data_IF_046827449270
#
_entry.id   IF_046827449270
#
_cell.length_a   1.000
_cell.length_b   1.000
_cell.length_c   1.000
_cell.angle_alpha   90.00
_cell.angle_beta   90.00
_cell.angle_gamma   90.00
#
_symmetry.space_group_name_H-M   'P 1'
#
loop_
_entity.id
_entity.type
_entity.pdbx_description
1 polymer ?
#
# COMPACT_ATOMS: atom_id res chain seq x y z
N UNK A 1 -32.30 14.15 19.41
CA UNK A 1 -31.04 14.73 20.56
C UNK A 1 -29.97 13.30 20.12
N UNK A 2 -29.28 13.59 19.83
CA UNK A 2 -28.34 12.19 19.95
C UNK A 2 -27.39 12.14 21.22
N UNK A 3 -27.82 11.48 22.25
CA UNK A 3 -26.73 11.45 23.82
C UNK A 3 -25.56 11.13 23.34
N UNK A 4 -24.54 11.80 23.73
CA UNK A 4 -23.34 11.97 23.87
C UNK A 4 -23.02 10.72 24.46
N UNK A 5 -22.91 9.27 24.26
CA UNK A 5 -22.10 8.18 24.74
C UNK A 5 -21.15 8.60 25.28
N UNK A 6 -20.75 9.14 26.67
CA UNK A 6 -19.77 9.04 27.45
C UNK A 6 -18.96 7.58 27.47
N UNK A 7 -18.19 7.49 26.89
CA UNK A 7 -17.50 6.05 27.33
C UNK A 7 -16.33 6.18 28.48
N UNK A 8 -16.15 4.98 28.98
CA UNK A 8 -15.00 4.99 30.15
C UNK A 8 -13.87 5.10 29.73
N UNK A 9 -12.58 5.81 30.39
CA UNK A 9 -11.60 5.97 30.25
C UNK A 9 -10.69 4.27 29.42
N UNK A 10 -10.83 3.52 29.95
CA UNK A 10 -10.62 2.42 29.34
C UNK A 10 -11.21 2.43 27.59
N UNK A 11 -12.55 2.01 27.72
CA UNK A 11 -12.98 2.00 26.62
C UNK A 11 -12.40 2.97 25.94
N UNK A 12 -12.59 4.09 26.21
CA UNK A 12 -11.31 5.29 25.44
C UNK A 12 -10.32 4.81 24.64
N UNK A 13 -9.41 4.59 26.08
CA UNK A 13 -7.96 4.07 25.46
C UNK A 13 -8.55 2.68 24.34
N UNK A 14 -8.81 1.74 24.47
CA UNK A 14 -9.39 0.54 23.42
C UNK A 14 -9.75 0.82 22.11
N UNK A 15 -10.52 1.83 22.01
CA UNK A 15 -10.84 2.70 21.00
C UNK A 15 -9.72 3.62 20.48
N UNK A 16 -8.90 3.63 20.98
CA UNK A 16 -7.71 4.93 20.39
C UNK A 16 -6.96 3.84 20.03
N UNK A 17 -6.48 2.51 20.31
CA UNK A 17 -5.33 1.78 20.41
C UNK A 17 -5.58 1.05 18.82
N UNK A 18 -7.14 1.07 18.90
CA UNK A 18 -7.82 -0.04 18.56
C UNK A 18 -7.90 1.01 16.36
N UNK A 19 -8.28 2.23 16.26
CA UNK A 19 -8.12 3.20 15.51
C UNK A 19 -6.78 2.97 14.86
N UNK A 20 -5.65 3.75 15.96
CA UNK A 20 -4.15 3.35 16.03
C UNK A 20 -3.73 2.25 14.68
N UNK A 21 -4.14 1.12 15.48
CA UNK A 21 -3.58 -0.11 14.97
C UNK A 21 -4.25 -0.21 13.05
N UNK A 22 -5.34 -0.21 12.81
CA UNK A 22 -6.22 0.35 11.76
C UNK A 22 -5.07 1.14 10.89
N UNK A 23 -5.11 2.23 11.25
CA UNK A 23 -4.72 3.71 10.93
C UNK A 23 -2.94 3.35 10.13
N UNK A 24 -2.38 2.81 10.76
CA UNK A 24 -0.84 2.33 10.97
C UNK A 24 -0.68 1.06 10.23
N UNK A 25 -1.63 0.61 9.76
CA UNK A 25 -1.82 -0.69 8.67
C UNK A 25 -2.39 -0.33 7.34
N UNK A 26 -2.89 0.52 7.71
CA UNK A 26 -3.62 1.10 6.09
C UNK A 26 -2.20 1.96 5.63
N UNK A 27 -1.62 2.75 6.36
CA UNK A 27 -0.17 3.49 6.05
C UNK A 27 0.73 2.36 5.29
N UNK A 28 0.68 1.49 6.24
CA UNK A 28 1.74 0.57 5.61
C UNK A 28 1.03 -0.32 4.50
N UNK A 29 0.37 -0.67 4.24
CA UNK A 29 0.32 -1.84 3.36
C UNK A 29 -0.62 -1.17 2.31
N UNK A 30 -0.83 -0.08 2.12
CA UNK A 30 -1.71 1.06 0.52
C UNK A 30 -1.46 2.41 0.67
N UNK A 31 -0.96 2.94 1.59
CA UNK A 31 -0.80 5.04 1.73
C UNK A 31 0.47 4.40 0.96
N UNK A 32 1.85 3.69 0.93
CA UNK A 32 3.30 3.98 1.01
C UNK A 32 3.83 5.23 1.94
N UNK A 33 2.92 4.98 3.58
CA UNK A 33 3.31 5.53 4.37
C UNK A 33 3.52 4.93 5.39
N UNK A 34 4.50 4.15 5.44
CA UNK A 34 5.02 2.92 6.67
C UNK A 34 5.96 4.02 7.43
N UNK A 35 5.40 3.60 8.46
CA UNK A 35 6.13 4.43 9.83
C UNK A 35 6.05 5.84 10.42
N UNK A 36 4.48 6.46 9.39
CA UNK A 36 4.38 7.67 9.59
C UNK A 36 4.40 7.88 10.79
N UNK A 37 4.29 8.88 11.57
CA UNK A 37 4.28 9.43 13.23
C UNK A 37 3.65 10.94 12.95
N UNK A 38 2.79 11.16 13.40
CA UNK A 38 2.37 12.46 13.49
C UNK A 38 1.55 12.66 14.47
N UNK A 39 2.04 13.67 15.58
CA UNK A 39 1.75 14.28 17.13
C UNK A 39 0.95 14.69 16.80
N UNK A 40 -0.76 14.51 17.88
CA UNK A 40 -2.41 14.79 17.91
C UNK A 40 -2.63 13.88 16.71
N UNK A 41 -2.63 13.01 16.41
CA UNK A 41 -3.28 11.94 15.31
C UNK A 41 -3.54 10.76 15.62
N UNK A 42 -4.03 9.94 14.64
CA UNK A 42 -4.13 8.48 14.96
C UNK A 42 -3.18 8.11 14.78
N UNK A 43 -2.30 8.38 13.69
CA UNK A 43 -0.76 7.65 12.99
C UNK A 43 0.40 7.65 14.34
N UNK A 44 0.62 6.54 14.40
CA UNK A 44 1.39 5.97 15.60
C UNK A 44 2.80 5.30 14.99
N UNK A 45 2.59 5.39 13.66
CA UNK A 45 4.11 4.62 13.08
C UNK A 45 4.63 3.14 13.61
N UNK A 46 3.61 2.23 13.88
CA UNK A 46 3.38 1.28 14.28
C UNK A 46 3.57 1.02 15.87
N UNK A 47 4.22 2.58 16.56
CA UNK A 47 5.03 2.41 18.18
C UNK A 47 5.95 2.22 18.14
N UNK A 48 6.57 2.26 16.70
CA UNK A 48 7.93 2.25 16.42
C UNK A 48 8.71 3.66 17.25
N UNK A 49 9.79 3.55 18.32
CA UNK A 49 10.67 4.59 18.52
C UNK A 49 11.10 5.16 17.56
N UNK A 50 10.75 6.84 17.72
CA UNK A 50 11.50 7.68 16.49
C UNK A 50 13.06 7.48 15.92
N UNK A 51 13.82 7.24 17.06
CA UNK A 51 15.63 6.84 16.54
C UNK A 51 15.59 5.39 15.95
N UNK A 52 14.58 4.17 16.10
CA UNK A 52 14.88 3.43 15.70
C UNK A 52 14.50 3.38 14.21
N UNK A 53 13.71 4.26 13.66
CA UNK A 53 12.87 4.55 12.00
C UNK A 53 14.29 5.48 11.68
N UNK A 54 14.69 6.49 12.35
CA UNK A 54 15.65 7.10 11.82
C UNK A 54 17.04 6.31 11.64
N UNK A 55 17.90 5.08 12.85
CA UNK A 55 18.40 4.46 12.27
C UNK A 55 18.54 3.42 11.09
N UNK A 56 16.91 2.88 10.71
CA UNK A 56 16.68 2.19 9.87
C UNK A 56 17.30 3.06 8.31
N UNK A 57 16.54 4.31 8.41
CA UNK A 57 16.78 5.02 7.42
C UNK A 57 17.87 5.31 6.98
N UNK A 58 19.23 5.25 7.82
CA UNK A 58 20.41 5.01 7.81
C UNK A 58 21.02 4.22 7.37
N UNK A 59 20.33 2.22 6.90
CA UNK A 59 20.92 1.76 6.50
C UNK A 59 20.88 1.54 5.04
N UNK A 60 22.71 1.19 3.78
CA UNK A 60 22.37 1.41 2.60
C UNK A 60 21.63 0.95 1.97
N UNK A 61 20.64 -0.13 2.31
CA UNK A 61 19.51 -0.57 1.54
C UNK A 61 18.80 0.57 1.11
N UNK A 62 18.56 1.38 1.52
CA UNK A 62 17.19 2.64 2.00
C UNK A 62 17.89 4.11 1.51
N UNK A 63 19.63 4.01 1.66
CA UNK A 63 20.25 5.31 1.68
C UNK A 63 20.37 5.46 -0.06
N UNK A 64 21.00 4.47 -0.39
CA UNK A 64 21.78 4.32 -1.61
C UNK A 64 21.20 3.70 -2.91
N UNK A 65 19.95 3.40 -2.18
CA UNK A 65 19.20 3.08 -3.62
C UNK A 65 17.64 3.07 -3.69
N UNK A 66 17.12 3.96 -4.81
CA UNK A 66 15.91 4.36 -5.03
C UNK A 66 15.07 3.60 -5.45
N UNK A 67 15.27 2.16 -5.37
CA UNK A 67 14.25 1.48 -5.80
C UNK A 67 13.18 0.84 -4.53
N UNK A 68 13.87 1.29 -3.17
CA UNK A 68 13.01 1.01 -2.13
C UNK A 68 13.00 1.36 -1.09
N UNK A 69 11.99 2.36 -1.07
CA UNK A 69 11.92 3.01 -0.01
C UNK A 69 11.39 3.00 1.56
N UNK A 70 11.47 3.70 2.67
CA UNK A 70 11.26 3.13 4.21
C UNK A 70 9.71 3.26 3.95
N UNK A 71 9.47 4.72 3.16
CA UNK A 71 7.69 4.69 3.21
C UNK A 71 6.78 3.66 2.64
N UNK A 72 7.08 3.01 1.87
CA UNK A 72 6.96 1.86 0.79
C UNK A 72 7.51 0.40 1.06
N UNK A 73 8.10 0.18 1.80
CA UNK A 73 8.78 -1.16 2.15
C UNK A 73 7.69 -2.13 2.52
N UNK A 74 6.41 -1.21 3.12
CA UNK A 74 5.23 -2.42 3.47
C UNK A 74 4.38 -2.50 2.35
N UNK A 75 4.37 -1.78 1.74
CA UNK A 75 3.13 -1.64 0.88
C UNK A 75 2.67 -2.67 -0.09
N UNK A 76 1.60 -3.01 -0.58
CA UNK A 76 1.38 -4.41 -1.04
C UNK A 76 2.37 -4.57 -2.28
N UNK A 77 2.46 -4.14 -3.12
CA UNK A 77 3.46 -4.10 -4.46
C UNK A 77 5.01 -4.56 -4.10
N UNK A 78 5.65 -4.03 -2.81
CA UNK A 78 6.87 -3.97 -2.39
C UNK A 78 7.40 -4.24 -1.14
N UNK A 79 6.34 -5.02 -0.88
CA UNK A 79 6.70 -5.70 0.53
C UNK A 79 7.07 -6.91 0.07
N UNK A 80 8.21 -7.37 1.05
CA UNK A 80 8.87 -8.65 0.57
C UNK A 80 8.30 -10.35 0.62
N UNK A 81 6.77 -10.43 0.92
CA UNK A 81 5.69 -11.55 1.08
C UNK A 81 4.76 -11.59 -0.18
N UNK A 82 4.52 -10.06 -0.54
CA UNK A 82 3.83 -9.58 -1.92
C UNK A 82 4.82 -9.76 -3.23
N UNK A 83 5.76 -8.99 -2.84
CA UNK A 83 6.74 -7.97 -4.21
C UNK A 83 6.68 -9.39 -5.37
N UNK A 84 7.43 -10.38 -5.63
CA UNK A 84 6.92 -11.34 -6.25
C UNK A 84 5.79 -11.96 -7.21
N UNK A 85 4.78 -12.10 -6.02
CA UNK A 85 3.18 -12.59 -6.59
C UNK A 85 2.54 -11.15 -7.14
N UNK A 86 3.11 -9.77 -6.82
CA UNK A 86 2.61 -8.71 -7.18
C UNK A 86 2.74 -8.64 -8.85
N UNK A 87 4.15 -8.88 -8.78
CA UNK A 87 5.07 -8.82 -9.99
C UNK A 87 4.67 -10.08 -11.15
N UNK A 88 4.22 -11.11 -10.87
CA UNK A 88 3.36 -11.76 -11.60
C UNK A 88 2.33 -11.71 -12.08
N UNK A 89 1.58 -10.99 -11.12
CA UNK A 89 0.42 -10.95 -11.81
C UNK A 89 0.34 -9.54 -12.56
N UNK A 90 1.24 -8.73 -12.27
CA UNK A 90 1.44 -7.11 -13.34
C UNK A 90 1.57 -8.42 -14.88
N UNK A 91 2.93 -9.32 -14.84
CA UNK A 91 3.36 -9.68 -16.17
C UNK A 91 1.80 -10.46 -16.39
N UNK A 92 1.16 -11.00 -15.95
CA UNK A 92 0.02 -11.74 -16.52
C UNK A 92 -1.29 -10.81 -17.12
N UNK A 93 -1.03 -9.61 -16.73
CA UNK A 93 -1.80 -8.13 -16.98
C UNK A 93 -1.56 -8.16 -18.58
N UNK A 94 -0.16 -7.52 -18.40
CA UNK A 94 0.86 -7.18 -19.68
C UNK A 94 0.89 -8.97 -20.82
N UNK A 95 0.52 -9.96 -20.44
CA UNK A 95 0.05 -10.82 -20.76
C UNK A 95 -1.26 -10.81 -21.79
N UNK A 96 -2.36 -10.25 -21.25
CA UNK A 96 -3.19 -10.47 -21.85
C UNK A 96 -3.20 -9.05 -23.16
N UNK A 97 -2.55 -8.59 -22.61
CA UNK A 97 -2.77 -7.41 -23.90
C UNK A 97 -1.73 -7.68 -25.09
N UNK A 98 -2.48 -7.25 -26.08
CA UNK A 98 -1.80 -7.76 -27.48
C UNK A 98 -0.51 -6.82 -27.89
N UNK A 99 -0.58 -6.18 -27.63
CA UNK A 99 0.58 -5.33 -27.93
C UNK A 99 1.58 -4.41 -26.72
N UNK A 100 2.31 -5.26 -25.94
CA UNK A 100 3.00 -4.86 -25.06
C UNK A 100 4.50 -4.81 -25.48
N UNK A 101 5.20 -3.59 -25.94
CA UNK A 101 6.81 -3.70 -26.26
C UNK A 101 7.67 -4.09 -25.19
N UNK A 102 7.45 -3.54 -24.35
CA UNK A 102 8.25 -3.51 -22.95
C UNK A 102 7.63 -4.16 -21.40
N UNK A 103 8.03 -5.31 -20.52
CA UNK A 103 7.34 -5.62 -19.54
C UNK A 103 8.33 -5.11 -18.31
N UNK A 104 6.92 -4.65 -17.62
CA UNK A 104 7.94 -4.39 -16.15
C UNK A 104 9.05 -5.13 -15.45
N UNK A 105 10.60 -5.17 -14.90
CA UNK A 105 10.80 -6.02 -14.48
C UNK A 105 10.45 -6.08 -12.78
N UNK A 106 9.17 -5.72 -12.96
CA UNK A 106 9.15 -5.96 -11.09
C UNK A 106 9.85 -5.37 -9.99
N UNK A 107 9.47 -5.38 -8.69
CA UNK A 107 8.10 -4.73 -8.11
C UNK A 107 8.07 -2.99 -8.43
N UNK A 108 6.87 -2.66 -8.93
CA UNK A 108 6.44 -1.43 -9.11
C UNK A 108 6.42 -0.64 -8.23
N UNK A 109 6.94 0.73 -8.76
CA UNK A 109 6.88 1.82 -7.78
C UNK A 109 5.92 3.11 -8.76
N UNK A 110 5.04 4.05 -7.74
CA UNK A 110 4.50 5.27 -8.75
C UNK A 110 5.77 5.65 -9.68
N UNK A 111 6.94 5.86 -9.42
CA UNK A 111 7.80 6.12 -9.90
C UNK A 111 8.07 5.46 -11.32
N UNK A 112 8.36 4.28 -11.06
CA UNK A 112 8.44 3.14 -12.34
C UNK A 112 7.42 3.04 -13.07
N UNK A 113 6.08 3.13 -12.54
CA UNK A 113 4.80 3.21 -13.76
C UNK A 113 4.64 4.43 -14.25
N UNK A 114 4.89 5.61 -14.12
CA UNK A 114 4.94 6.62 -14.83
C UNK A 114 5.72 6.82 -15.48
N UNK A 115 7.36 6.56 -15.48
CA UNK A 115 8.04 6.12 -16.35
C UNK A 115 7.50 5.02 -17.87
N UNK A 116 7.59 4.00 -17.50
CA UNK A 116 6.72 3.41 -18.46
C UNK A 116 5.13 3.97 -18.97
N UNK A 117 4.63 4.61 -18.39
CA UNK A 117 3.53 5.48 -19.33
C UNK A 117 3.64 7.12 -20.15
N UNK A 118 4.94 7.60 -19.72
CA UNK A 118 5.08 8.57 -20.11
C UNK A 118 6.15 8.42 -21.31
N UNK A 119 6.72 7.50 -21.52
CA UNK A 119 8.28 7.15 -22.46
C UNK A 119 6.95 6.17 -23.58
N UNK A 120 7.48 7.28 -24.74
CA UNK A 120 6.58 7.41 -26.03
C UNK A 120 7.15 6.13 -26.98
N UNK A 121 8.37 5.59 -27.26
CA UNK A 121 8.59 4.69 -27.21
C UNK A 121 8.18 3.25 -26.65
N UNK A 122 8.10 3.44 -25.69
CA UNK A 122 7.21 2.06 -24.82
C UNK A 122 5.91 2.32 -24.93
N UNK A 123 5.12 1.14 -25.29
CA UNK A 123 3.73 0.53 -25.48
C UNK A 123 3.56 -0.19 -24.23
N UNK A 124 2.77 -0.33 -23.36
CA UNK A 124 2.21 -0.69 -22.19
C UNK A 124 1.49 -0.62 -21.54
N UNK A 125 1.13 -0.84 -20.04
CA UNK A 125 -0.06 -1.33 -19.63
C UNK A 125 -0.76 0.34 -19.62
N UNK A 126 -2.28 0.44 -20.00
CA UNK A 126 -2.28 1.54 -19.74
C UNK A 126 -3.62 2.34 -18.49
N UNK A 127 -2.85 2.04 -17.60
CA UNK A 127 -3.38 1.89 -16.30
C UNK A 127 -1.78 2.98 -15.34
N UNK A 128 -2.84 3.63 -14.69
CA UNK A 128 -1.70 4.46 -13.58
C UNK A 128 -1.66 3.40 -11.99
N UNK A 129 -0.92 3.95 -11.78
CA UNK A 129 -0.45 3.18 -10.19
C UNK A 129 -1.26 2.96 -9.27
N UNK A 130 -2.76 3.68 -9.32
CA UNK A 130 -3.44 3.10 -8.14
C UNK A 130 -4.17 2.49 -8.57
N UNK A 131 -4.79 2.59 -10.25
CA UNK A 131 -5.57 1.35 -10.85
C UNK A 131 -4.90 0.03 -11.12
N UNK A 132 -3.37 0.21 -11.26
CA UNK A 132 -2.83 -1.37 -11.05
C UNK A 132 -2.50 -2.26 -9.41
N UNK A 133 -2.54 -1.01 -8.16
CA UNK A 133 -2.58 -1.67 -7.37
C UNK A 133 -4.12 -2.00 -6.47
N UNK A 134 -4.80 -1.54 -7.61
CA UNK A 134 -6.78 -1.88 -7.46
C UNK A 134 -6.68 -3.42 -8.13
N UNK A 135 -6.48 -3.19 -9.12
CA UNK A 135 -6.34 -4.30 -10.04
C UNK A 135 -5.51 -5.72 -9.19
N UNK A 136 -4.19 -5.54 -8.43
CA UNK A 136 -4.00 -6.55 -7.76
C UNK A 136 -4.49 -6.82 -6.60
N UNK A 137 -5.09 -5.84 -6.04
CA UNK A 137 -6.23 -6.09 -4.99
C UNK A 137 -6.77 -6.93 -5.03
N UNK A 138 -7.68 -6.53 -6.38
CA UNK A 138 -8.74 -7.77 -6.49
C UNK A 138 -8.29 -9.46 -7.15
N UNK A 139 -7.32 -9.18 -7.68
CA UNK A 139 -6.40 -10.31 -8.06
C UNK A 139 -5.89 -11.44 -6.72
N UNK A 140 -5.38 -10.44 -5.53
CA UNK A 140 -4.89 -11.15 -4.30
C UNK A 140 -6.67 -11.86 -3.49
N UNK A 141 -7.56 -10.86 -3.62
CA UNK A 141 -9.34 -11.56 -3.19
C UNK A 141 -9.45 -12.55 -3.75
N UNK A 142 -9.23 -13.00 -5.14
CA UNK A 142 -9.57 -14.07 -5.84
C UNK A 142 -8.87 -15.76 -5.13
N UNK A 143 -7.49 -15.10 -5.28
CA UNK A 143 -6.60 -16.10 -4.62
C UNK A 143 -6.90 -16.34 -3.43
N UNK A 144 -7.55 -15.56 -2.69
CA UNK A 144 -7.87 -15.79 -1.41
C UNK A 144 -7.37 -14.82 -0.11
N UNK A 145 -6.77 -14.17 -0.70
CA UNK A 145 -6.40 -13.02 0.58
C UNK A 145 -7.35 -11.83 0.87
N UNK A 146 -8.59 -12.43 1.32
CA UNK A 146 -9.89 -12.15 1.74
C UNK A 146 -9.43 -10.61 2.85
N UNK A 147 -8.84 -10.81 3.62
CA UNK A 147 -8.85 -10.36 5.18
C UNK A 147 -7.72 -9.33 4.78
N UNK A 148 -6.61 -8.84 3.85
CA UNK A 148 -6.41 -7.52 3.04
C UNK A 148 -7.22 -6.76 2.11
N UNK A 149 -8.17 -7.42 1.88
CA UNK A 149 -9.13 -6.53 0.38
C UNK A 149 -10.25 -5.95 1.34
N UNK A 150 -10.62 -7.01 2.38
CA UNK A 150 -11.76 -6.31 3.25
C UNK A 150 -11.06 -5.29 4.38
N UNK A 151 -10.11 -5.45 4.42
CA UNK A 151 -9.13 -4.06 5.57
C UNK A 151 -9.21 -2.83 5.03
N UNK A 152 -8.79 -3.07 3.54
CA UNK A 152 -9.19 -2.06 2.49
C UNK A 152 -10.14 -1.46 2.15
N UNK A 153 -11.04 -2.36 1.35
CA UNK A 153 -12.15 -1.60 0.82
C UNK A 153 -13.14 -1.33 1.68
N UNK A 154 -13.40 -1.80 3.07
CA UNK A 154 -14.07 -0.98 4.43
C UNK A 154 -13.22 0.10 4.87
N UNK A 155 -12.11 0.00 4.91
CA UNK A 155 -11.18 1.33 5.23
C UNK A 155 -11.52 2.72 4.37
N UNK A 156 -11.33 2.54 3.33
CA UNK A 156 -10.44 3.71 2.17
C UNK A 156 -11.75 3.97 1.16
N UNK A 157 -12.52 5.05 1.86
CA UNK A 157 -13.72 5.58 1.10
C UNK A 157 -13.55 5.38 -0.68
N UNK A 158 -11.99 5.83 -0.89
CA UNK A 158 -12.03 5.71 -2.33
C UNK A 158 -11.92 4.13 -2.79
N UNK A 159 -11.79 3.59 -2.21
CA UNK A 159 -11.55 1.76 -2.41
C UNK A 159 -13.06 1.54 -2.14
N UNK A 160 -14.15 1.90 -1.87
CA UNK A 160 -15.45 1.09 -1.81
C UNK A 160 -16.08 0.99 -2.63
N UNK A 161 -15.86 2.07 -3.88
CA UNK A 161 -16.68 1.71 -5.10
C UNK A 161 -15.86 0.84 -6.44
N UNK A 162 -14.54 0.63 -5.85
CA UNK A 162 -14.17 -0.45 -6.51
C UNK A 162 -13.32 -1.62 -6.34
N UNK A 163 -14.23 -2.65 -5.60
CA UNK A 163 -14.50 -3.44 -5.09
C UNK A 163 -15.28 -4.24 -6.32
N UNK A 164 -14.82 -5.78 -6.99
CA UNK A 164 -15.69 -6.22 -8.57
C UNK A 164 -17.04 -6.03 -7.86
N UNK A 165 -17.97 -5.80 -8.81
CA UNK A 165 -19.19 -6.64 -9.10
C UNK A 165 -18.34 -8.25 -9.66
#
# INVERSE_FOLDING_TARGET
MIKKLRLSESDALKLSLKNAFVMDSINFVWRDMAFKHEKRTINQGMYLHPQFIQRMSGLDFFSNSELILIKSVGGIVQNPSFAYLCAELIWKLEDMEAEISTRHPGPISEQSVARMNEDADVIWLNMNYQELKVSLLNSLDVMGFHGIADLLFTSLKPLVNQESE
#
